data_IF_056051473807
#
_entry.id   IF_056051473807
#
_cell.length_a   1.000
_cell.length_b   1.000
_cell.length_c   1.000
_cell.angle_alpha   90.00
_cell.angle_beta   90.00
_cell.angle_gamma   90.00
#
_symmetry.space_group_name_H-M   'P 1'
#
loop_
_entity.id
_entity.type
_entity.pdbx_description
1 polymer ?
#
# COMPACT_ATOMS: atom_id res chain seq x y z
N UNK A 1 26.44 26.16 -11.38
CA UNK A 1 24.76 26.02 -11.29
C UNK A 1 24.64 24.76 -12.08
N UNK A 2 24.79 24.43 -13.07
CA UNK A 2 23.79 23.49 -14.06
C UNK A 2 24.56 21.97 -13.14
N UNK A 3 25.78 21.83 -12.78
CA UNK A 3 26.62 20.32 -12.27
C UNK A 3 25.40 19.65 -11.03
N UNK A 4 25.05 20.82 -10.19
CA UNK A 4 24.49 20.80 -9.30
C UNK A 4 23.25 20.13 -9.15
N UNK A 5 22.25 20.51 -10.36
CA UNK A 5 20.43 20.04 -10.45
C UNK A 5 20.83 18.56 -11.47
N UNK A 6 21.91 18.02 -12.05
CA UNK A 6 22.15 16.72 -12.34
C UNK A 6 21.92 15.33 -11.85
N UNK A 7 22.93 16.22 -10.33
CA UNK A 7 22.90 15.05 -9.05
C UNK A 7 21.83 14.81 -8.57
N UNK A 8 20.67 15.82 -8.38
CA UNK A 8 19.73 15.46 -7.07
C UNK A 8 18.90 14.82 -8.57
N UNK A 9 18.86 15.49 -9.87
CA UNK A 9 17.39 14.25 -10.82
C UNK A 9 18.09 12.77 -10.69
N UNK A 10 19.53 12.24 -10.96
CA UNK A 10 20.14 10.85 -10.94
C UNK A 10 19.65 10.24 -9.12
N UNK A 11 20.08 10.99 -8.08
CA UNK A 11 19.60 10.72 -6.89
C UNK A 11 17.91 9.72 -6.01
N UNK A 12 17.25 10.98 -6.89
CA UNK A 12 15.96 10.85 -7.25
C UNK A 12 15.54 9.61 -7.69
N UNK A 13 16.19 9.07 -8.99
CA UNK A 13 15.70 8.12 -9.90
C UNK A 13 16.22 6.48 -9.00
N UNK A 14 17.37 6.76 -8.58
CA UNK A 14 17.62 5.71 -7.70
C UNK A 14 16.56 4.74 -7.03
N UNK A 15 16.22 6.11 -5.91
CA UNK A 15 14.91 5.50 -5.19
C UNK A 15 13.69 5.63 -5.28
N UNK A 16 12.94 5.86 -5.97
CA UNK A 16 11.73 5.69 -6.72
C UNK A 16 11.82 4.13 -8.12
N UNK A 17 12.87 3.64 -8.34
CA UNK A 17 13.32 2.01 -9.59
C UNK A 17 13.07 1.29 -8.73
N UNK A 18 11.72 0.60 -8.17
CA UNK A 18 12.33 -1.02 -7.33
C UNK A 18 13.36 -1.67 -8.03
N UNK A 19 13.62 -2.61 -7.75
CA UNK A 19 14.43 -3.53 -8.32
C UNK A 19 13.63 -4.44 -9.13
N UNK A 20 13.49 -4.83 -10.57
CA UNK A 20 12.72 -5.31 -11.19
C UNK A 20 12.64 -6.55 -11.11
N UNK A 21 13.64 -7.33 -10.90
CA UNK A 21 14.00 -8.83 -11.07
C UNK A 21 13.56 -9.69 -9.43
N UNK A 22 12.64 -9.38 -8.72
CA UNK A 22 11.57 -10.30 -8.00
C UNK A 22 11.34 -11.41 -8.74
N UNK A 23 12.11 -12.75 -9.26
CA UNK A 23 11.13 -14.07 -9.63
C UNK A 23 10.01 -13.71 -8.73
N UNK A 24 8.54 -13.63 -9.34
CA UNK A 24 7.64 -13.98 -8.16
C UNK A 24 7.11 -15.53 -8.51
N UNK A 25 7.77 -15.98 -7.02
CA UNK A 25 7.73 -17.57 -7.15
C UNK A 25 5.76 -17.47 -6.89
N UNK A 26 5.55 -18.55 -7.81
CA UNK A 26 4.11 -18.51 -8.16
C UNK A 26 3.53 -18.86 -6.74
N UNK A 27 2.35 -18.19 -6.56
CA UNK A 27 2.10 -18.56 -5.04
C UNK A 27 1.48 -20.04 -4.74
N UNK A 28 1.67 -20.88 -4.44
CA UNK A 28 0.95 -22.32 -3.85
C UNK A 28 -0.25 -22.34 -2.94
N UNK A 29 -1.31 -22.47 -2.95
CA UNK A 29 -2.34 -22.38 -2.27
C UNK A 29 -2.28 -24.03 -1.30
N UNK A 30 -2.24 -23.49 -0.16
CA UNK A 30 -2.36 -24.92 0.84
C UNK A 30 -3.53 -24.83 1.97
N UNK A 31 -3.89 -26.12 2.78
CA UNK A 31 -4.54 -26.02 3.80
C UNK A 31 -3.99 -24.80 4.50
N UNK A 32 -4.75 -24.11 5.88
CA UNK A 32 -4.35 -22.99 6.64
C UNK A 32 -3.67 -21.95 5.35
N UNK A 33 -3.98 -21.54 4.29
CA UNK A 33 -3.49 -20.83 3.87
C UNK A 33 -4.56 -19.31 3.65
N UNK A 34 -4.23 -18.06 4.04
CA UNK A 34 -5.13 -16.90 4.58
C UNK A 34 -5.50 -16.52 2.56
N UNK A 35 -6.28 -16.52 2.40
CA UNK A 35 -7.17 -16.01 1.59
C UNK A 35 -8.24 -15.26 1.25
N UNK A 36 -8.00 -14.10 0.01
CA UNK A 36 -8.87 -13.27 -0.11
C UNK A 36 -10.06 -13.71 -1.51
N UNK A 37 -10.77 -13.60 -1.56
CA UNK A 37 -12.03 -14.14 -2.37
C UNK A 37 -12.77 -13.10 -2.79
N UNK A 38 -13.50 -12.56 -4.29
CA UNK A 38 -14.15 -11.80 -5.04
C UNK A 38 -14.74 -13.27 -5.46
N UNK A 39 -16.09 -12.88 -5.18
CA UNK A 39 -16.71 -14.10 -5.98
C UNK A 39 -18.36 -13.09 -6.82
N UNK A 40 -18.79 -13.37 -7.67
CA UNK A 40 -19.83 -12.94 -8.55
C UNK A 40 -21.37 -13.00 -8.16
N UNK A 41 -21.62 -14.27 -8.11
CA UNK A 41 -22.90 -14.95 -7.29
C UNK A 41 -23.40 -15.39 -6.09
N UNK A 42 -22.75 -15.78 -6.02
CA UNK A 42 -23.01 -17.13 -4.12
C UNK A 42 -23.40 -16.11 -2.77
N UNK A 43 -23.33 -14.74 -2.73
CA UNK A 43 -23.94 -14.03 -1.60
C UNK A 43 -24.91 -13.08 -1.53
N UNK A 44 -25.73 -13.83 -2.19
CA UNK A 44 -27.28 -12.86 -2.20
C UNK A 44 -28.64 -13.41 -1.74
N UNK A 45 -28.54 -14.01 -0.71
CA UNK A 45 -29.66 -14.18 0.03
C UNK A 45 -29.57 -13.98 1.11
N UNK A 46 -28.57 -13.64 1.94
CA UNK A 46 -28.55 -13.70 3.91
C UNK A 46 -27.56 -12.36 4.03
N UNK A 47 -28.54 -11.68 4.26
CA UNK A 47 -28.62 -10.45 5.31
C UNK A 47 -27.34 -9.41 5.53
N UNK A 48 -27.34 -8.39 4.44
CA UNK A 48 -26.51 -7.35 4.67
C UNK A 48 -27.35 -5.80 4.01
N UNK A 49 -27.84 -5.44 4.46
CA UNK A 49 -28.69 -3.79 4.33
C UNK A 49 -27.26 -2.94 4.42
N UNK A 50 -26.19 -3.10 3.61
CA UNK A 50 -25.51 -2.25 3.21
C UNK A 50 -24.92 -1.47 2.16
N UNK A 51 -25.83 -0.18 2.55
CA UNK A 51 -25.81 0.98 1.23
C UNK A 51 -24.80 1.27 1.21
N UNK A 52 -23.64 0.70 1.23
CA UNK A 52 -22.39 1.23 1.02
C UNK A 52 -22.01 0.31 -1.26
N UNK A 53 -22.93 1.15 -1.89
CA UNK A 53 -22.52 0.97 -3.03
C UNK A 53 -20.98 0.97 -3.56
N UNK A 54 -20.32 0.67 -3.76
CA UNK A 54 -19.48 0.30 -5.26
C UNK A 54 -18.19 -0.35 -4.98
N UNK A 55 -18.25 -1.28 -4.19
CA UNK A 55 -16.91 -2.68 -4.27
C UNK A 55 -17.67 -3.40 -4.13
N UNK A 56 -16.85 -4.21 -4.89
CA UNK A 56 -17.34 -5.86 -5.23
C UNK A 56 -16.87 -6.59 -3.61
N UNK A 57 -18.14 -7.42 -3.31
CA UNK A 57 -18.08 -7.97 -2.33
C UNK A 57 -17.13 -9.08 -2.36
N UNK A 58 -15.87 -8.70 -1.12
CA UNK A 58 -14.45 -9.49 -0.82
C UNK A 58 -14.46 -10.18 0.69
N UNK A 59 -14.49 -11.74 0.48
CA UNK A 59 -14.53 -12.06 1.59
C UNK A 59 -12.90 -12.72 1.96
N UNK A 60 -12.70 -12.88 3.21
CA UNK A 60 -11.03 -12.77 3.74
C UNK A 60 -11.52 -13.93 4.63
N UNK A 61 -10.38 -14.73 4.59
CA UNK A 61 -10.81 -16.47 5.46
C UNK A 61 -9.66 -16.86 5.24
N UNK A 62 -9.52 -18.37 5.88
CA UNK A 62 -8.70 -19.37 6.49
C UNK A 62 -8.92 -20.53 5.35
N UNK A 63 -7.81 -21.00 4.32
CA UNK A 63 -8.57 -21.80 3.26
C UNK A 63 -8.57 -23.34 4.16
N UNK A 64 -9.58 -23.87 4.67
CA UNK A 64 -10.03 -25.54 5.29
C UNK A 64 -9.57 -26.56 4.10
N UNK A 65 -10.41 -26.30 2.85
CA UNK A 65 -10.11 -27.53 1.87
C UNK A 65 -10.33 -26.70 0.45
N UNK A 66 -9.68 -27.84 -0.65
CA UNK A 66 -9.46 -27.71 -1.59
C UNK A 66 -9.79 -28.62 -2.25
N UNK A 67 -11.36 -28.23 -2.83
CA UNK A 67 -11.50 -29.53 -4.04
C UNK A 67 -11.70 -29.19 -5.34
N UNK A 68 -11.96 -30.38 -6.13
CA UNK A 68 -11.51 -29.57 -7.50
C UNK A 68 -12.40 -28.55 -8.44
N UNK A 69 -13.68 -28.57 -7.74
CA UNK A 69 -14.61 -27.59 -7.95
C UNK A 69 -14.83 -26.84 -6.61
N UNK A 70 -14.55 -26.88 -5.83
CA UNK A 70 -15.02 -26.06 -4.47
C UNK A 70 -14.03 -25.69 -3.72
N UNK A 71 -14.08 -24.22 -3.03
CA UNK A 71 -13.23 -23.50 -2.44
C UNK A 71 -13.50 -23.81 -0.60
N UNK A 72 -13.31 -23.95 0.35
CA UNK A 72 -14.24 -24.16 1.96
C UNK A 72 -13.14 -23.22 2.08
N UNK A 73 -13.90 -21.77 2.87
CA UNK A 73 -13.14 -21.06 3.64
C UNK A 73 -13.58 -21.04 4.92
N UNK A 74 -12.86 -20.68 5.56
CA UNK A 74 -13.05 -20.32 7.29
C UNK A 74 -12.94 -19.00 6.83
N UNK A 75 -14.33 -18.08 6.80
CA UNK A 75 -14.20 -16.45 6.93
C UNK A 75 -13.63 -16.14 8.25
N UNK A 76 -13.86 -14.68 8.07
CA UNK A 76 -12.77 -13.98 9.42
C UNK A 76 -14.29 -13.94 10.38
N UNK A 77 -14.86 -13.05 9.76
CA UNK A 77 -15.95 -12.48 10.11
C UNK A 77 -17.01 -13.18 9.79
N UNK A 78 -17.34 -13.74 10.23
CA UNK A 78 -18.38 -15.46 9.70
C UNK A 78 -17.76 -16.35 10.21
N UNK A 79 -18.58 -17.42 11.72
CA UNK A 79 -18.26 -18.55 12.31
C UNK A 79 -18.46 -19.94 11.50
N UNK A 80 -19.22 -19.53 10.63
CA UNK A 80 -19.43 -20.91 9.23
C UNK A 80 -18.61 -20.51 8.08
N UNK A 81 -18.32 -21.84 7.89
CA UNK A 81 -17.38 -22.16 6.50
C UNK A 81 -18.12 -21.88 5.58
N UNK A 82 -17.73 -21.09 4.41
CA UNK A 82 -18.00 -20.47 3.13
C UNK A 82 -17.38 -21.60 1.90
N UNK A 83 -18.42 -22.55 1.53
CA UNK A 83 -17.91 -23.25 -0.18
C UNK A 83 -18.58 -22.44 -0.74
N UNK A 84 -17.40 -21.94 -1.54
CA UNK A 84 -17.11 -21.33 -2.75
C UNK A 84 -16.95 -22.07 -3.97
N UNK A 85 -18.10 -22.47 -5.10
CA UNK A 85 -17.73 -22.93 -6.53
C UNK A 85 -16.69 -22.08 -6.97
N UNK A 86 -15.26 -22.98 -7.67
CA UNK A 86 -14.54 -21.85 -8.31
C UNK A 86 -15.02 -21.91 -9.72
N UNK A 87 -15.81 -22.13 -10.38
CA UNK A 87 -16.75 -21.49 -11.46
C UNK A 87 -17.17 -19.80 -11.31
N UNK A 88 -17.26 -19.72 -9.59
CA UNK A 88 -18.20 -18.22 -9.38
C UNK A 88 -16.91 -17.75 -8.78
N UNK A 89 -15.45 -17.86 -8.73
CA UNK A 89 -14.73 -16.99 -8.40
C UNK A 89 -14.37 -16.04 -9.41
N UNK A 90 -14.38 -14.97 -9.21
CA UNK A 90 -13.54 -13.98 -10.05
C UNK A 90 -12.28 -13.36 -9.98
N UNK A 91 -11.80 -13.69 -8.70
CA UNK A 91 -10.42 -13.60 -8.30
C UNK A 91 -10.10 -14.30 -6.87
N UNK A 92 -8.90 -14.67 -6.65
CA UNK A 92 -8.85 -15.42 -5.77
C UNK A 92 -7.00 -14.45 -5.38
N UNK A 93 -7.01 -13.94 -4.18
CA UNK A 93 -5.30 -14.25 -3.51
C UNK A 93 -4.83 -14.32 -2.57
N UNK A 94 -3.69 -14.48 -2.30
CA UNK A 94 -2.88 -15.15 -0.95
C UNK A 94 -2.83 -14.21 -0.03
N UNK A 95 -2.64 -14.22 0.99
CA UNK A 95 -1.71 -13.28 2.13
C UNK A 95 -0.88 -13.88 1.59
N UNK A 96 0.78 -12.99 1.67
CA UNK A 96 2.26 -12.79 1.50
C UNK A 96 2.34 -12.45 2.47
N UNK A 97 1.72 -12.01 3.70
CA UNK A 97 1.83 -11.35 5.02
C UNK A 97 1.55 -10.04 4.96
N UNK A 98 2.57 -9.61 6.18
CA UNK A 98 1.98 -8.04 6.42
C UNK A 98 3.36 -7.20 6.00
N UNK A 99 3.70 -6.19 5.43
CA UNK A 99 4.73 -5.59 5.20
C UNK A 99 4.98 -4.09 5.82
N UNK A 100 5.68 -4.31 6.50
CA UNK A 100 5.74 -2.91 7.28
C UNK A 100 6.90 -1.82 6.23
N UNK A 101 5.81 -0.99 5.84
CA UNK A 101 6.25 0.39 5.07
C UNK A 101 6.71 1.28 5.71
N UNK A 102 6.82 1.19 7.24
CA UNK A 102 6.80 2.29 8.05
C UNK A 102 8.08 3.03 7.50
N UNK A 103 9.41 2.66 6.77
CA UNK A 103 10.43 3.79 6.44
C UNK A 103 10.37 4.48 5.46
N UNK A 104 9.13 3.91 3.97
CA UNK A 104 9.01 4.23 3.22
C UNK A 104 8.25 5.61 2.93
N UNK A 105 7.25 5.73 4.10
CA UNK A 105 5.96 5.75 4.43
C UNK A 105 6.37 7.00 4.90
N UNK A 106 7.48 6.61 6.15
CA UNK A 106 8.13 8.58 6.68
C UNK A 106 9.06 9.12 6.24
N UNK A 107 9.52 8.41 5.06
CA UNK A 107 10.20 9.32 3.99
C UNK A 107 8.99 9.87 3.15
N UNK A 108 8.27 9.86 2.62
CA UNK A 108 7.21 10.14 2.14
C UNK A 108 6.67 11.27 3.07
N UNK A 109 6.17 10.88 3.90
CA UNK A 109 5.46 12.05 4.80
C UNK A 109 6.27 13.18 5.45
N UNK A 110 7.93 12.60 5.23
CA UNK A 110 8.57 13.91 5.63
C UNK A 110 8.97 14.92 4.05
N UNK A 111 8.99 14.14 3.42
CA UNK A 111 9.37 14.90 1.76
C UNK A 111 8.01 15.74 1.64
N UNK A 112 6.89 15.17 1.85
CA UNK A 112 5.41 16.19 1.56
C UNK A 112 5.32 17.50 2.19
N UNK A 113 5.84 17.20 3.98
CA UNK A 113 5.16 18.09 5.05
C UNK A 113 6.89 19.09 5.14
N UNK A 114 7.98 18.42 4.28
CA UNK A 114 9.19 19.89 4.23
C UNK A 114 8.59 20.49 2.90
N UNK A 115 7.99 20.13 1.70
CA UNK A 115 7.61 20.88 0.57
C UNK A 115 6.54 21.63 1.00
N UNK A 116 5.30 20.84 1.89
CA UNK A 116 4.17 21.84 1.97
C UNK A 116 4.95 23.03 3.39
N UNK A 117 5.43 22.65 4.41
CA UNK A 117 6.08 23.40 5.04
C UNK A 117 6.56 24.92 4.86
N UNK A 118 7.37 24.64 3.24
CA UNK A 118 8.23 25.67 2.87
C UNK A 118 6.99 26.79 1.92
N UNK A 119 6.22 25.67 1.14
CA UNK A 119 5.67 26.53 0.81
C UNK A 119 4.46 27.44 1.38
N UNK A 120 4.03 27.37 2.82
CA UNK A 120 3.13 28.12 3.50
C UNK A 120 4.59 29.38 4.33
N UNK A 121 5.23 28.97 4.24
CA UNK A 121 6.35 29.64 5.03
C UNK A 121 6.51 30.91 3.89
N UNK A 122 6.75 30.46 2.62
CA UNK A 122 7.14 31.43 1.51
C UNK A 122 5.88 32.17 1.79
N UNK A 123 4.29 31.97 1.35
CA UNK A 123 3.59 32.51 1.71
C UNK A 123 3.51 33.48 2.58
N UNK A 124 3.31 32.91 3.86
CA UNK A 124 3.54 33.93 4.97
C UNK A 124 4.49 34.79 4.92
N UNK A 125 5.45 34.55 4.40
CA UNK A 125 6.43 35.99 4.39
C UNK A 125 6.55 36.84 3.79
N UNK A 126 5.22 36.88 2.92
CA UNK A 126 4.70 37.95 2.04
C UNK A 126 5.31 38.16 0.58
N UNK A 127 5.78 36.97 0.07
CA UNK A 127 6.42 37.15 -1.35
C UNK A 127 7.31 36.16 -1.81
N UNK A 128 7.33 35.80 -2.80
CA UNK A 128 8.32 34.73 -4.12
C UNK A 128 9.00 35.55 -4.03
N UNK A 129 9.89 36.78 -3.11
CA UNK A 129 11.17 37.07 -2.97
C UNK A 129 12.26 36.20 -2.30
N UNK A 130 12.75 35.59 -3.07
CA UNK A 130 13.77 33.88 -3.48
C UNK A 130 14.74 34.67 -2.40
N UNK A 131 14.57 33.24 -1.33
CA UNK A 131 15.65 33.84 0.16
C UNK A 131 17.14 33.74 -0.94
N UNK A 132 17.65 34.66 -0.55
CA UNK A 132 19.32 34.80 -1.17
C UNK A 132 19.90 34.62 -0.02
N UNK A 133 20.17 33.05 -0.08
CA UNK A 133 21.04 32.54 1.11
C UNK A 133 22.46 32.87 1.62
N UNK A 134 22.99 34.02 0.78
CA UNK A 134 24.78 34.22 0.74
C UNK A 134 25.16 35.77 0.30
N UNK A 135 24.14 36.25 0.65
CA UNK A 135 24.53 38.09 0.57
C UNK A 135 24.01 38.82 1.92
N UNK A 136 25.00 39.30 3.03
CA UNK A 136 25.07 40.09 3.45
C UNK A 136 23.97 40.18 4.53
N UNK A 137 24.85 40.04 6.03
CA UNK A 137 24.18 40.22 7.47
C UNK A 137 22.73 40.77 8.16
N UNK A 138 21.39 41.04 7.40
CA UNK A 138 20.67 41.11 7.95
C UNK A 138 19.12 40.97 7.77
N UNK A 139 18.93 39.55 7.06
CA UNK A 139 17.70 38.76 6.62
C UNK A 139 17.49 37.58 7.48
N UNK A 140 16.56 38.30 8.74
CA UNK A 140 16.30 37.31 9.91
C UNK A 140 14.91 36.36 9.11
N UNK A 141 14.25 36.54 8.07
CA UNK A 141 13.06 35.95 7.47
C UNK A 141 13.23 34.43 7.07
N UNK A 142 14.74 33.90 6.39
CA UNK A 142 14.61 32.73 5.74
C UNK A 142 15.24 31.81 6.74
N UNK A 143 15.48 32.07 7.74
CA UNK A 143 15.64 30.94 9.10
C UNK A 143 14.82 30.38 9.65
N UNK A 144 13.21 31.42 9.50
CA UNK A 144 12.23 31.15 10.07
C UNK A 144 11.40 29.78 9.01
N UNK A 145 11.59 30.28 7.66
CA UNK A 145 10.92 29.55 7.02
C UNK A 145 11.55 27.82 6.53
N UNK A 146 12.48 27.60 7.17
CA UNK A 146 13.50 26.30 7.27
C UNK A 146 12.91 25.55 8.41
N UNK A 147 12.70 26.69 9.46
CA UNK A 147 12.31 26.10 10.88
C UNK A 147 10.70 25.53 10.90
N UNK A 148 10.08 25.93 10.56
CA UNK A 148 8.55 25.33 10.09
C UNK A 148 8.65 24.58 8.72
N UNK A 149 9.20 24.66 7.66
CA UNK A 149 10.02 23.47 6.80
C UNK A 149 9.98 21.85 7.45
N UNK A 150 10.73 22.24 8.30
CA UNK A 150 11.73 21.14 9.57
C UNK A 150 10.11 19.86 10.18
N UNK A 151 10.00 21.13 10.86
CA UNK A 151 8.96 20.71 11.92
C UNK A 151 7.70 19.90 10.88
N UNK A 152 7.50 20.50 9.66
CA UNK A 152 6.28 20.45 9.15
C UNK A 152 6.72 18.85 8.36
N UNK A 153 7.90 18.57 8.03
CA UNK A 153 8.77 17.11 7.98
C UNK A 153 8.71 16.15 8.57
N UNK A 154 8.97 16.80 10.46
CA UNK A 154 9.01 15.50 11.09
C UNK A 154 7.92 14.99 11.36
N UNK A 155 6.87 15.69 12.20
CA UNK A 155 5.12 15.77 12.02
C UNK A 155 4.86 14.66 10.75
N UNK A 156 5.21 15.33 9.21
CA UNK A 156 4.70 14.30 8.33
C UNK A 156 5.29 13.35 8.27
N UNK A 157 6.56 12.87 9.06
CA UNK A 157 7.23 11.33 8.81
C UNK A 157 6.49 10.37 9.95
N UNK A 158 6.51 11.37 10.84
CA UNK A 158 5.55 10.76 11.82
C UNK A 158 4.26 10.26 11.51
N UNK A 159 3.33 10.89 11.07
CA UNK A 159 2.31 10.95 10.56
C UNK A 159 2.23 9.28 9.53
N UNK A 160 3.15 9.39 8.74
CA UNK A 160 3.50 8.34 7.92
C UNK A 160 3.82 7.06 8.47
N UNK A 161 5.04 7.30 9.38
CA UNK A 161 5.22 5.80 10.00
C UNK A 161 4.04 5.21 10.64
N UNK A 162 3.29 6.26 10.96
CA UNK A 162 2.09 5.09 11.86
C UNK A 162 1.38 4.67 10.87
N UNK A 163 1.12 4.74 9.76
CA UNK A 163 0.34 3.52 8.71
C UNK A 163 0.78 2.36 8.80
N UNK A 164 -0.17 1.72 9.63
CA UNK A 164 -0.25 0.06 10.35
C UNK A 164 0.71 -0.94 9.01
N UNK A 165 1.30 -1.88 9.45
CA UNK A 165 1.38 -2.81 8.44
C UNK A 165 0.46 -3.19 7.25
N UNK A 166 0.80 -3.12 5.83
CA UNK A 166 -0.17 -3.46 4.77
C UNK A 166 0.19 -4.63 4.54
N UNK A 167 -1.18 -5.50 4.39
CA UNK A 167 -1.30 -6.55 4.03
C UNK A 167 -0.88 -6.77 2.21
N UNK A 168 0.14 -7.51 2.27
CA UNK A 168 0.37 -7.76 0.52
C UNK A 168 -0.11 -8.85 0.28
N UNK A 169 -1.06 -8.76 -0.88
CA UNK A 169 -1.88 -10.10 -1.42
C UNK A 169 -1.45 -10.11 -2.82
N UNK A 170 -1.48 -11.18 -3.10
CA UNK A 170 -0.95 -12.06 -4.30
C UNK A 170 -1.57 -13.16 -5.00
N UNK A 171 -2.54 -12.50 -6.07
CA UNK A 171 -3.30 -12.72 -6.95
C UNK A 171 -2.97 -13.99 -7.70
N UNK A 172 -3.31 -15.24 -7.15
CA UNK A 172 -3.54 -16.32 -8.30
C UNK A 172 -3.87 -17.24 -9.31
N UNK A 173 -3.64 -17.14 -10.24
CA UNK A 173 -4.16 -17.59 -11.36
C UNK A 173 -5.48 -19.15 -10.90
N UNK A 174 -6.53 -18.92 -11.45
CA UNK A 174 -7.96 -19.65 -10.92
C UNK A 174 -7.23 -21.25 -11.76
N UNK A 175 -6.76 -20.93 -13.14
CA UNK A 175 -6.36 -22.43 -13.24
C UNK A 175 -5.41 -23.23 -12.81
N UNK A 176 -4.54 -22.51 -11.15
CA UNK A 176 -3.91 -23.33 -10.77
C UNK A 176 -4.46 -24.43 -9.69
N UNK A 177 -5.52 -24.08 -9.31
CA UNK A 177 -6.52 -24.62 -8.42
C UNK A 177 -6.82 -26.40 -8.44
N UNK A 178 -6.64 -26.76 -9.24
CA UNK A 178 -6.80 -28.03 -9.96
C UNK A 178 -5.33 -29.05 -9.54
N UNK A 179 -4.55 -28.53 -9.32
CA UNK A 179 -3.34 -29.36 -10.05
C UNK A 179 -2.59 -30.56 -8.82
N UNK A 180 -3.54 -30.71 -7.58
CA UNK A 180 -2.52 -30.89 -6.66
C UNK A 180 -3.40 -32.68 -6.14
N UNK A 181 -3.79 -33.12 -6.79
CA UNK A 181 -4.48 -34.33 -6.72
C UNK A 181 -3.49 -35.56 -7.37
N UNK A 182 -2.96 -35.41 -8.12
CA UNK A 182 -2.29 -36.39 -9.70
C UNK A 182 -0.63 -36.45 -8.83
N UNK A 183 -0.41 -36.52 -7.34
CA UNK A 183 1.03 -36.48 -6.56
C UNK A 183 0.79 -37.75 -5.49
N UNK A 184 0.11 -38.98 -5.69
CA UNK A 184 -0.28 -40.09 -4.67
C UNK A 184 -0.16 -41.20 -5.05
#
# INVERSE_FOLDING_TARGET
>A
MKSFIIIIFTLFTFVFYPPILAQKEQPVITHGTRVRVSASRYFHKEAVNVTQYTAKPQYVGIVVSIDSDTLVIAAEDWPKTLMVPVAYLQKLEISLGKKSYTGRNAAIGFGVGVVFGLTVGTVAAGGLGGCRLLEDEESDGCAEGIGIGFVGGILGAILGAKAGPEEVWAEVPLTQIHAEDDLK
#
